data_IF_074009469204
#
_entry.id   IF_074009469204
#
_cell.length_a   1.000
_cell.length_b   1.000
_cell.length_c   1.000
_cell.angle_alpha   90.00
_cell.angle_beta   90.00
_cell.angle_gamma   90.00
#
_symmetry.space_group_name_H-M   'P 1'
#
loop_
_entity.id
_entity.type
_entity.pdbx_description
1 polymer ?
#
# COMPACT_ATOMS: atom_id res chain seq x y z
N UNK A 1 -23.09 75.97 26.98
CA UNK A 1 -21.88 75.73 26.17
C UNK A 1 -21.68 74.57 25.97
N UNK A 2 -21.39 74.84 24.32
CA UNK A 2 -20.15 75.43 23.47
C UNK A 2 -19.23 74.01 23.44
N UNK A 3 -18.69 73.41 22.23
CA UNK A 3 -19.11 73.81 20.83
C UNK A 3 -19.28 72.55 20.00
N UNK A 4 -19.30 72.57 19.42
CA UNK A 4 -19.11 72.91 17.25
C UNK A 4 -17.80 71.70 17.21
N UNK A 5 -17.85 70.38 16.09
CA UNK A 5 -17.41 70.65 14.93
C UNK A 5 -17.86 69.53 13.79
N UNK A 6 -18.23 69.89 13.39
CA UNK A 6 -19.13 69.88 11.97
C UNK A 6 -17.73 69.44 10.87
N UNK A 7 -17.39 68.65 10.27
CA UNK A 7 -18.15 68.01 8.61
C UNK A 7 -17.41 67.00 8.14
N UNK A 8 -18.41 66.51 7.10
CA UNK A 8 -17.95 66.34 5.93
C UNK A 8 -17.37 65.74 4.88
N UNK A 9 -17.97 64.86 4.14
CA UNK A 9 -17.13 64.97 2.25
C UNK A 9 -17.21 63.26 1.87
N UNK A 10 -18.50 63.04 1.47
CA UNK A 10 -18.66 62.59 -0.07
C UNK A 10 -17.47 62.20 -0.88
N UNK A 11 -17.61 61.18 -1.22
CA UNK A 11 -17.30 60.31 -2.75
C UNK A 11 -15.93 60.51 -3.40
N UNK A 12 -15.07 59.33 -3.28
CA UNK A 12 -15.45 58.40 -4.57
C UNK A 12 -14.44 57.27 -5.07
N UNK A 13 -14.89 56.70 -5.92
CA UNK A 13 -14.92 55.48 -6.69
C UNK A 13 -13.08 55.52 -7.11
N UNK A 14 -12.69 54.36 -7.22
CA UNK A 14 -11.60 54.00 -7.58
C UNK A 14 -10.85 52.14 -7.40
N UNK A 15 -11.06 51.39 -8.60
CA UNK A 15 -10.93 50.17 -8.41
C UNK A 15 -9.22 50.09 -8.35
N UNK A 16 -8.77 49.49 -7.63
CA UNK A 16 -6.91 48.71 -8.05
C UNK A 16 -6.95 47.60 -7.30
N UNK A 17 -6.77 46.79 -8.48
CA UNK A 17 -6.16 45.52 -8.11
C UNK A 17 -5.26 45.12 -7.47
N UNK A 18 -4.94 44.58 -6.30
CA UNK A 18 -3.75 44.23 -5.68
C UNK A 18 -3.81 43.00 -6.13
N UNK A 19 -2.13 42.74 -6.66
CA UNK A 19 -1.76 41.25 -7.07
C UNK A 19 -1.87 39.83 -6.20
N UNK A 20 -2.25 38.99 -7.30
CA UNK A 20 -2.41 37.39 -6.07
C UNK A 20 -0.94 36.85 -5.18
N UNK A 21 -1.06 36.68 -4.18
CA UNK A 21 -0.01 35.91 -3.40
C UNK A 21 -0.10 34.16 -4.64
N UNK A 22 1.05 34.14 -5.21
CA UNK A 22 1.68 32.68 -5.93
C UNK A 22 1.33 31.75 -5.13
N UNK A 23 0.56 30.58 -4.69
CA UNK A 23 -0.02 29.66 -3.75
C UNK A 23 1.06 28.36 -5.05
N UNK A 24 1.98 28.26 -4.37
CA UNK A 24 2.99 27.05 -4.57
C UNK A 24 2.19 25.82 -5.09
N UNK A 25 2.53 25.17 -6.28
CA UNK A 25 1.75 23.63 -6.12
C UNK A 25 2.27 22.69 -5.24
N UNK A 26 1.18 21.48 -4.83
CA UNK A 26 0.84 20.71 -3.82
C UNK A 26 2.71 19.74 -4.03
N UNK A 27 3.05 18.86 -3.30
CA UNK A 27 3.88 17.95 -2.76
C UNK A 27 3.65 16.89 -4.30
N UNK A 28 4.09 16.67 -5.63
CA UNK A 28 4.59 15.73 -5.88
C UNK A 28 3.93 14.38 -5.80
N UNK A 29 2.58 13.91 -6.44
CA UNK A 29 2.23 12.08 -6.59
C UNK A 29 3.08 11.73 -7.31
N UNK A 30 4.10 10.60 -6.23
CA UNK A 30 4.80 10.11 -7.87
C UNK A 30 4.27 9.07 -7.99
N UNK A 31 3.44 8.78 -9.13
CA UNK A 31 2.72 8.07 -9.11
C UNK A 31 4.36 7.16 -10.09
N UNK A 32 4.52 5.82 -9.85
CA UNK A 32 5.44 5.05 -10.46
C UNK A 32 5.49 5.47 -12.06
N UNK A 33 6.20 5.59 -12.83
CA UNK A 33 6.15 5.70 -13.66
C UNK A 33 6.08 4.44 -14.49
N UNK A 34 5.40 3.76 -15.34
CA UNK A 34 5.66 2.41 -15.42
C UNK A 34 7.06 2.20 -16.09
N UNK A 35 7.91 1.41 -15.53
CA UNK A 35 8.78 1.15 -16.10
C UNK A 35 8.78 -0.18 -17.04
N UNK A 36 8.39 0.46 -18.74
CA UNK A 36 8.46 -0.64 -19.61
C UNK A 36 9.68 -1.23 -19.66
N UNK A 37 9.27 -2.68 -19.30
CA UNK A 37 10.45 -3.88 -19.52
C UNK A 37 10.53 -4.17 -20.87
N UNK A 38 11.56 -4.16 -21.47
CA UNK A 38 12.16 -4.11 -22.69
C UNK A 38 11.71 -5.92 -23.35
N UNK A 39 11.76 -5.80 -24.09
CA UNK A 39 11.66 -7.41 -24.88
C UNK A 39 13.07 -8.44 -24.27
N UNK A 40 13.87 -7.86 -23.97
CA UNK A 40 15.38 -8.69 -23.79
C UNK A 40 15.78 -8.36 -22.63
N UNK A 41 14.91 -8.42 -21.35
CA UNK A 41 14.84 -7.97 -19.82
C UNK A 41 14.94 -9.08 -19.08
N UNK A 42 16.79 -9.32 -18.89
CA UNK A 42 16.60 -10.97 -17.72
C UNK A 42 16.03 -11.56 -17.31
N UNK A 43 15.61 -12.29 -16.92
CA UNK A 43 14.61 -12.84 -16.22
C UNK A 43 14.24 -12.20 -14.71
N UNK A 44 15.96 -12.45 -13.90
CA UNK A 44 15.78 -11.82 -12.25
C UNK A 44 15.05 -10.18 -12.43
N UNK A 45 15.36 -9.41 -13.48
CA UNK A 45 15.04 -8.33 -13.38
C UNK A 45 12.86 -8.26 -13.65
N UNK A 46 12.96 -8.84 -14.33
CA UNK A 46 11.52 -9.27 -14.16
C UNK A 46 10.39 -9.71 -13.09
N UNK A 47 11.45 -10.57 -12.76
CA UNK A 47 10.78 -11.28 -11.42
C UNK A 47 10.86 -9.92 -10.16
N UNK A 48 11.85 -9.63 -9.65
CA UNK A 48 12.12 -8.42 -8.90
C UNK A 48 11.00 -6.97 -9.58
N UNK A 49 10.54 -6.79 -10.28
CA UNK A 49 9.73 -6.29 -11.12
C UNK A 49 8.40 -6.50 -10.54
N UNK A 50 8.14 -7.46 -10.69
CA UNK A 50 6.26 -7.89 -10.40
C UNK A 50 6.71 -7.94 -8.88
N UNK A 51 7.62 -8.23 -7.71
CA UNK A 51 7.47 -8.94 -6.93
C UNK A 51 7.76 -7.09 -5.89
N UNK A 52 8.57 -6.02 -6.30
CA UNK A 52 8.51 -4.73 -6.70
C UNK A 52 7.49 -3.76 -6.68
N UNK A 53 6.22 -4.37 -7.25
CA UNK A 53 4.93 -3.90 -7.87
C UNK A 53 4.15 -4.10 -6.85
N UNK A 54 4.01 -5.55 -6.41
CA UNK A 54 3.55 -5.78 -5.07
C UNK A 54 3.38 -5.41 -3.96
N UNK A 55 5.30 -5.40 -3.60
CA UNK A 55 5.07 -4.51 -2.20
C UNK A 55 5.21 -2.98 -2.04
N UNK A 56 5.19 -2.18 -3.13
CA UNK A 56 4.59 -0.84 -3.35
C UNK A 56 3.17 -0.51 -3.69
N UNK A 57 2.11 -1.64 -3.77
CA UNK A 57 1.30 -1.01 -3.79
C UNK A 57 0.23 -1.04 -2.77
N UNK A 58 -0.07 0.15 -2.40
CA UNK A 58 -1.13 0.80 -1.72
C UNK A 58 -2.47 1.33 -2.13
N UNK A 59 -3.51 0.77 -1.07
CA UNK A 59 -4.58 1.05 -1.34
C UNK A 59 -5.08 2.59 -0.95
N UNK A 60 -6.15 2.76 -1.93
CA UNK A 60 -6.76 4.15 -1.26
C UNK A 60 -6.52 5.16 -0.19
N UNK A 61 -6.67 4.31 0.84
CA UNK A 61 -6.63 4.46 2.35
C UNK A 61 -5.02 4.74 3.11
N UNK A 62 -3.72 4.77 1.68
CA UNK A 62 -2.58 4.68 2.07
C UNK A 62 -2.05 3.42 2.76
N UNK A 63 -3.14 2.24 3.47
CA UNK A 63 -2.68 1.02 3.95
C UNK A 63 -1.66 0.23 2.74
N UNK A 64 -0.74 -0.85 3.26
CA UNK A 64 -0.48 -1.73 2.70
C UNK A 64 -0.47 -3.32 2.28
N UNK A 65 -1.03 -3.64 1.96
CA UNK A 65 -1.73 -5.26 1.61
C UNK A 65 -0.73 -5.98 2.55
N UNK A 66 0.65 -6.18 1.50
CA UNK A 66 1.12 -6.91 1.15
C UNK A 66 2.47 -6.89 2.49
N UNK A 67 2.42 -5.81 3.70
CA UNK A 67 3.11 -5.72 5.07
C UNK A 67 2.71 -7.24 6.14
N UNK A 68 1.48 -7.74 5.62
CA UNK A 68 0.78 -8.82 6.30
C UNK A 68 1.11 -10.28 6.07
N UNK A 69 2.16 -9.90 4.94
CA UNK A 69 2.33 -11.56 3.97
C UNK A 69 4.00 -11.10 4.25
N UNK A 70 4.39 -10.45 4.98
CA UNK A 70 6.09 -10.60 5.30
C UNK A 70 6.45 -11.70 5.65
N UNK A 71 6.08 -12.00 6.79
CA UNK A 71 6.52 -13.02 7.15
C UNK A 71 5.35 -14.37 7.76
N UNK A 72 5.18 -15.46 7.26
CA UNK A 72 4.22 -15.99 7.53
C UNK A 72 3.98 -16.62 9.58
N UNK A 73 3.16 -16.92 9.75
CA UNK A 73 2.85 -17.35 11.36
C UNK A 73 4.20 -18.38 11.98
N UNK A 74 4.39 -18.37 13.41
CA UNK A 74 5.77 -18.61 14.26
C UNK A 74 5.51 -19.87 14.36
N UNK A 75 5.91 -21.23 13.60
CA UNK A 75 5.59 -22.58 14.19
C UNK A 75 5.37 -22.35 15.56
N UNK A 76 6.68 -21.74 16.54
CA UNK A 76 6.05 -21.64 18.14
C UNK A 76 4.99 -21.47 18.47
N UNK A 77 4.28 -20.32 17.86
CA UNK A 77 3.04 -19.45 18.38
C UNK A 77 2.07 -19.54 17.94
N UNK A 78 2.34 -20.14 16.72
CA UNK A 78 0.79 -20.68 16.20
C UNK A 78 1.18 -21.93 15.46
N UNK A 79 1.43 -23.14 16.22
CA UNK A 79 0.94 -24.64 16.12
C UNK A 79 0.23 -25.07 14.70
N UNK A 80 -1.05 -24.34 15.17
CA UNK A 80 -2.31 -25.16 14.60
C UNK A 80 -2.33 -24.58 13.16
N UNK A 81 -1.47 -23.50 12.90
CA UNK A 81 -1.50 -23.04 11.97
C UNK A 81 -0.48 -24.56 10.70
N UNK A 82 0.52 -24.81 11.28
CA UNK A 82 1.52 -25.54 10.40
C UNK A 82 0.43 -27.10 10.40
N UNK A 83 -1.03 -27.48 11.27
CA UNK A 83 -1.64 -28.72 11.17
C UNK A 83 -2.83 -28.32 9.97
N UNK A 84 -2.72 -27.05 9.36
CA UNK A 84 -3.99 -26.77 8.36
C UNK A 84 -3.01 -26.55 7.08
N UNK A 85 -2.04 -25.66 6.81
CA UNK A 85 -1.12 -25.55 6.10
C UNK A 85 -0.07 -26.27 5.83
N UNK A 86 -0.35 -26.72 4.64
CA UNK A 86 0.73 -28.09 4.56
C UNK A 86 2.25 -27.50 3.58
N UNK A 87 2.36 -26.24 3.10
CA UNK A 87 3.27 -25.60 2.42
C UNK A 87 3.20 -24.08 3.14
N UNK A 88 4.10 -23.90 4.16
CA UNK A 88 4.13 -22.34 4.88
C UNK A 88 5.10 -21.86 4.31
N UNK A 89 4.57 -20.69 3.31
CA UNK A 89 5.68 -19.61 2.50
C UNK A 89 4.45 -17.81 2.82
N UNK A 90 5.80 -16.83 3.19
CA UNK A 90 6.01 -15.67 2.96
C UNK A 90 6.72 -15.17 2.17
N UNK A 91 6.27 -13.23 2.09
CA UNK A 91 7.00 -12.94 1.11
C UNK A 91 8.62 -12.67 1.21
N UNK A 92 9.54 -12.86 2.40
CA UNK A 92 10.58 -12.42 2.61
C UNK A 92 11.37 -14.23 1.68
N UNK A 93 11.04 -14.95 2.19
CA UNK A 93 11.21 -16.37 0.92
C UNK A 93 10.93 -16.39 -0.75
N UNK A 94 10.02 -15.89 -0.83
CA UNK A 94 9.87 -15.14 -2.14
C UNK A 94 10.62 -14.09 -2.73
N UNK A 95 11.23 -13.07 -1.72
CA UNK A 95 12.56 -12.65 -2.11
C UNK A 95 13.97 -13.22 -2.15
N UNK A 96 13.96 -13.96 -0.98
CA UNK A 96 15.37 -15.17 -0.96
C UNK A 96 15.38 -15.35 -2.37
N UNK A 97 14.30 -16.21 -2.99
CA UNK A 97 14.08 -17.09 -3.96
C UNK A 97 14.36 -16.50 -5.12
N UNK A 98 14.17 -15.45 -5.41
CA UNK A 98 14.59 -14.57 -6.67
C UNK A 98 16.13 -13.99 -6.30
N UNK A 99 16.34 -13.28 -5.14
CA UNK A 99 17.76 -12.87 -5.03
C UNK A 99 18.54 -14.30 -5.33
N UNK A 100 18.56 -15.67 -4.68
CA UNK A 100 19.39 -16.48 -4.89
C UNK A 100 19.21 -16.98 -6.06
N UNK A 101 18.75 -16.45 -7.60
CA UNK A 101 18.36 -17.05 -8.40
C UNK A 101 17.38 -18.75 -8.51
N UNK A 102 16.89 -19.03 -7.59
CA UNK A 102 16.10 -20.40 -7.76
C UNK A 102 14.94 -20.59 -8.45
N UNK A 103 14.36 -19.44 -8.90
CA UNK A 103 13.24 -19.63 -10.16
C UNK A 103 13.93 -19.60 -11.25
N UNK A 104 13.54 -20.52 -12.02
CA UNK A 104 13.66 -20.97 -13.65
C UNK A 104 12.96 -19.97 -15.02
N UNK A 105 11.89 -19.74 -14.21
CA UNK A 105 10.01 -18.72 -15.13
C UNK A 105 9.65 -18.13 -14.08
N UNK A 106 9.13 -17.05 -15.17
CA UNK A 106 8.09 -16.45 -13.88
C UNK A 106 7.23 -17.10 -13.54
N UNK A 107 6.53 -18.33 -13.93
CA UNK A 107 5.43 -18.88 -13.57
C UNK A 107 5.94 -19.71 -11.98
N UNK A 108 7.13 -20.08 -12.01
CA UNK A 108 7.59 -20.34 -10.60
C UNK A 108 7.28 -19.50 -9.40
N UNK A 109 7.38 -18.43 -10.06
CA UNK A 109 7.50 -17.41 -8.90
C UNK A 109 6.07 -17.46 -8.10
N UNK A 110 5.19 -16.92 -9.43
CA UNK A 110 3.84 -16.87 -9.18
C UNK A 110 3.04 -18.18 -8.65
N UNK A 111 3.23 -19.28 -9.00
CA UNK A 111 2.92 -20.49 -7.92
C UNK A 111 3.09 -20.10 -6.46
N UNK A 112 3.98 -19.86 -6.28
CA UNK A 112 4.89 -19.59 -5.07
C UNK A 112 3.94 -18.62 -4.48
N UNK A 113 3.32 -16.64 -4.98
CA UNK A 113 2.74 -16.39 -4.77
C UNK A 113 1.15 -16.56 -4.80
N UNK A 114 0.67 -17.34 -5.54
CA UNK A 114 -0.57 -18.13 -5.68
C UNK A 114 -0.64 -18.67 -4.21
N UNK A 115 0.43 -19.69 -4.04
CA UNK A 115 0.38 -20.36 -2.50
C UNK A 115 0.51 -19.60 -1.44
N UNK A 116 1.26 -18.44 -1.00
CA UNK A 116 0.97 -17.44 -0.16
C UNK A 116 0.11 -16.87 0.15
N UNK A 117 -1.04 -16.59 -1.14
CA UNK A 117 -2.60 -15.58 -0.82
C UNK A 117 -3.14 -17.42 -0.36
N UNK A 118 -3.34 -18.72 -1.13
CA UNK A 118 -4.20 -19.42 -0.95
C UNK A 118 -3.75 -19.95 0.33
N UNK A 119 -3.00 -19.92 1.27
CA UNK A 119 -3.03 -20.80 2.59
C UNK A 119 -3.26 -19.32 3.42
N UNK A 120 -3.33 -17.92 3.23
CA UNK A 120 -4.22 -17.18 3.71
C UNK A 120 -5.52 -17.67 3.59
N UNK A 121 -5.91 -17.64 2.92
CA UNK A 121 -7.33 -17.61 2.56
C UNK A 121 -7.99 -18.97 3.50
N UNK A 122 -6.94 -20.18 3.36
CA UNK A 122 -7.53 -21.28 3.49
C UNK A 122 -7.55 -21.34 5.40
N UNK A 123 -6.60 -20.27 5.87
CA UNK A 123 -6.62 -20.30 7.40
C UNK A 123 -7.49 -19.20 7.89
N UNK A 124 -7.92 -18.10 7.17
CA UNK A 124 -8.46 -17.02 7.39
C UNK A 124 -9.73 -17.07 6.98
N UNK A 125 -11.01 -16.36 7.62
CA UNK A 125 -12.67 -16.24 7.18
C UNK A 125 -12.76 -15.59 6.50
N UNK A 126 -13.72 -15.88 5.26
CA UNK A 126 -14.04 -15.02 4.28
C UNK A 126 -14.48 -13.88 4.67
N UNK A 127 -13.84 -12.78 3.94
CA UNK A 127 -14.25 -11.48 4.17
C UNK A 127 -13.40 -10.99 5.78
N UNK A 128 -13.05 -11.39 6.25
CA UNK A 128 -11.72 -11.09 6.91
C UNK A 128 -10.72 -9.70 6.11
N UNK A 129 -10.02 -8.77 6.51
CA UNK A 129 -9.34 -7.53 6.06
C UNK A 129 -8.25 -8.67 4.81
N UNK A 130 -7.59 -9.97 5.79
CA UNK A 130 -6.19 -10.35 5.24
C UNK A 130 -6.69 -11.52 3.66
N UNK A 131 -8.34 -11.98 4.09
CA UNK A 131 -8.25 -12.82 3.08
C UNK A 131 -8.68 -11.85 2.15
N UNK A 132 -9.60 -10.50 2.09
CA UNK A 132 -10.04 -9.82 0.86
C UNK A 132 -8.35 -9.25 0.39
N UNK A 133 -7.25 -8.34 0.84
CA UNK A 133 -6.05 -8.64 0.71
C UNK A 133 -5.42 -9.79 0.07
N UNK A 134 -5.54 -10.82 0.39
CA UNK A 134 -4.69 -12.15 -0.62
C UNK A 134 -5.68 -12.08 -1.80
N UNK A 135 -6.88 -11.72 -1.72
CA UNK A 135 -7.59 -11.20 -3.47
C UNK A 135 -7.44 -10.29 -4.36
N UNK A 136 -7.21 -9.38 -3.40
CA UNK A 136 -6.95 -7.78 -4.16
C UNK A 136 -5.14 -7.89 -4.68
N UNK A 137 -4.40 -8.58 -3.92
CA UNK A 137 -2.90 -9.00 -4.68
C UNK A 137 -3.12 -9.39 -5.35
N UNK A 138 -3.68 -10.73 -5.54
CA UNK A 138 -3.77 -11.70 -6.57
C UNK A 138 -4.05 -11.11 -8.35
N UNK A 139 -5.36 -10.44 -7.49
CA UNK A 139 -5.46 -9.38 -9.11
C UNK A 139 -4.59 -8.51 -9.25
N UNK A 140 -4.20 -7.95 -8.19
CA UNK A 140 -2.84 -7.16 -9.02
C UNK A 140 -1.78 -7.50 -9.62
N UNK A 141 -1.58 -8.85 -8.83
CA UNK A 141 -0.25 -9.78 -9.49
C UNK A 141 -0.69 -9.89 -11.11
N UNK A 142 -2.34 -10.54 -11.15
CA UNK A 142 -2.68 -10.98 -12.70
C UNK A 142 -2.31 -9.82 -13.43
N UNK A 143 -3.06 -8.00 -13.24
CA UNK A 143 -2.26 -7.42 -13.58
C UNK A 143 -1.40 -6.82 -14.08
N UNK A 144 -0.33 -7.05 -13.66
CA UNK A 144 1.08 -7.08 -13.78
C UNK A 144 1.70 -8.03 -14.95
N UNK A 145 1.04 -9.38 -14.63
CA UNK A 145 1.59 -10.51 -15.74
C UNK A 145 1.12 -9.86 -17.16
N UNK A 146 -0.11 -9.34 -16.73
CA UNK A 146 -0.59 -8.68 -18.01
C UNK A 146 0.07 -8.04 -18.64
N UNK A 147 0.66 -6.95 -18.25
CA UNK A 147 1.54 -6.06 -18.44
C UNK A 147 2.83 -6.09 -19.09
N UNK A 148 3.20 -7.70 -18.57
CA UNK A 148 4.97 -7.99 -18.95
C UNK A 148 4.23 -8.15 -20.36
N UNK A 149 3.37 -9.23 -20.06
CA UNK A 149 3.21 -9.84 -21.60
C UNK A 149 2.78 -8.91 -23.07
N UNK A 150 1.46 -7.66 -22.65
CA UNK A 150 1.03 -6.83 -23.22
C UNK A 150 2.37 -5.97 -23.36
N UNK A 151 3.35 -5.41 -23.26
CA UNK A 151 4.53 -5.42 -23.35
C UNK A 151 5.11 -5.45 -25.19
N UNK A 152 4.46 -6.88 -25.63
CA UNK A 152 5.36 -7.68 -26.36
C UNK A 152 3.77 -6.91 -27.71
N UNK A 153 3.30 -6.91 -27.46
CA UNK A 153 1.41 -6.18 -28.45
C UNK A 153 0.96 -5.45 -27.83
N UNK A 154 1.07 -4.22 -28.50
CA UNK A 154 0.27 -3.02 -28.25
C UNK A 154 -0.94 -3.29 -29.25
N UNK A 155 -2.41 -3.50 -29.31
CA UNK A 155 -3.09 -2.37 -28.27
C UNK A 155 -4.46 -2.78 -28.37
N UNK A 156 -6.01 -2.10 -27.44
CA UNK A 156 -6.25 -1.72 -26.46
C UNK A 156 -7.54 -2.20 -26.18
N UNK A 157 -8.08 -1.86 -24.63
CA UNK A 157 -9.25 -1.15 -24.27
C UNK A 157 -10.21 -2.26 -23.29
N UNK A 158 -10.22 -1.35 -22.40
CA UNK A 158 -11.79 -1.04 -21.16
C UNK A 158 -12.11 -2.35 -20.11
N UNK A 159 -12.17 -2.51 -19.07
CA UNK A 159 -13.46 -1.36 -18.25
C UNK A 159 -13.66 -1.76 -16.76
N UNK A 160 -13.99 -0.17 -16.00
CA UNK A 160 -13.81 -0.36 -14.77
C UNK A 160 -15.00 -1.25 -13.88
N UNK A 161 -14.68 -1.13 -12.10
CA UNK A 161 -16.01 -1.68 -11.46
C UNK A 161 -15.99 -0.52 -10.41
N UNK A 162 -16.61 -0.70 -9.43
CA UNK A 162 -17.37 0.15 -8.78
C UNK A 162 -17.33 -0.84 -7.19
N UNK A 163 -17.02 0.61 -5.54
CA UNK A 163 -16.75 -0.65 -4.56
C UNK A 163 -17.95 -0.72 -3.96
N UNK A 164 -17.81 -1.97 -3.13
CA UNK A 164 -18.60 -2.13 -2.33
C UNK A 164 -18.46 -2.04 -0.67
N UNK A 165 -19.45 -2.28 0.14
CA UNK A 165 -19.51 -1.07 1.30
C UNK A 165 -18.80 -2.06 2.95
N UNK A 166 -18.76 -1.39 3.79
CA UNK A 166 -17.82 -1.71 5.26
C UNK A 166 -18.09 -2.81 6.12
N UNK A 167 -17.58 -3.23 6.29
CA UNK A 167 -17.68 -4.65 7.30
C UNK A 167 -17.10 -4.14 8.62
N UNK A 168 -17.57 -4.94 9.84
CA UNK A 168 -17.20 -4.45 11.44
C UNK A 168 -16.25 -5.94 11.72
N UNK A 169 -14.83 -5.08 12.38
CA UNK A 169 -13.96 -5.88 12.64
C UNK A 169 -13.79 -6.82 13.50
N UNK A 170 -13.89 -7.77 13.50
CA UNK A 170 -13.70 -9.16 14.47
C UNK A 170 -12.74 -8.81 15.48
N UNK A 171 -12.68 -9.76 16.58
CA UNK A 171 -11.92 -9.93 17.95
C UNK A 171 -10.17 -9.99 17.71
N UNK A 172 -10.03 -10.87 16.57
CA UNK A 172 -8.60 -11.33 15.91
C UNK A 172 -8.17 -9.59 15.52
N UNK A 173 -8.96 -9.24 14.63
CA UNK A 173 -8.42 -8.26 13.71
C UNK A 173 -8.22 -6.39 15.31
N UNK A 174 -8.74 -7.05 16.41
CA UNK A 174 -8.72 -6.12 16.94
C UNK A 174 -7.54 -5.97 18.25
N UNK A 175 -7.42 -7.57 17.95
CA UNK A 175 -5.96 -8.10 18.43
C UNK A 175 -4.58 -7.70 17.72
N UNK A 176 -4.52 -8.12 16.65
CA UNK A 176 -3.81 -7.36 15.39
C UNK A 176 -3.66 -6.16 15.49
N UNK A 177 -4.74 -5.29 15.47
CA UNK A 177 -4.41 -3.76 15.45
C UNK A 177 -3.81 -3.39 16.60
N UNK A 178 -4.21 -3.78 17.96
CA UNK A 178 -3.18 -3.59 19.17
C UNK A 178 -1.69 -3.87 18.67
N UNK A 179 -1.88 -4.80 18.07
CA UNK A 179 -0.10 -5.25 17.90
C UNK A 179 0.20 -4.08 16.91
N UNK A 180 -0.40 -3.56 15.66
CA UNK A 180 0.34 -3.26 14.77
C UNK A 180 0.71 -1.70 15.42
N UNK A 181 -0.37 -1.18 16.75
CA UNK A 181 -0.28 0.27 17.34
C UNK A 181 1.03 0.17 18.79
N UNK A 182 1.54 -0.70 18.45
CA UNK A 182 2.21 -0.84 19.53
C UNK A 182 3.66 -0.48 19.36
N UNK A 183 3.69 -0.63 17.83
CA UNK A 183 4.87 -0.81 17.18
C UNK A 183 5.23 0.47 16.66
N UNK A 184 4.00 2.16 16.93
CA UNK A 184 4.45 3.18 16.54
C UNK A 184 4.46 4.35 17.62
N UNK A 185 4.29 3.62 19.18
CA UNK A 185 4.88 4.81 20.11
C UNK A 185 5.93 4.02 21.00
N UNK A 186 7.46 4.46 20.77
CA UNK A 186 8.03 4.55 21.44
C UNK A 186 8.81 6.02 21.76
N UNK A 187 7.94 6.24 22.95
CA UNK A 187 8.28 7.87 23.54
C UNK A 187 9.78 7.63 23.84
N UNK A 188 10.70 8.73 23.01
CA UNK A 188 12.17 9.28 23.62
C UNK A 188 11.84 9.55 25.19
N UNK A 189 12.18 8.79 25.91
CA UNK A 189 12.12 9.38 27.27
C UNK A 189 13.37 10.43 27.48
N UNK A 190 13.33 11.59 27.30
CA UNK A 190 14.53 12.21 28.03
C UNK A 190 13.67 12.99 29.61
N UNK A 191 14.72 12.59 30.71
CA UNK A 191 14.26 12.77 31.92
C UNK A 191 14.88 13.78 32.58
N UNK A 192 14.75 14.24 33.51
CA UNK A 192 15.00 14.61 35.15
C UNK A 192 15.63 16.20 34.91
N UNK A 193 15.32 16.84 35.73
CA UNK A 193 15.11 16.95 37.09
C UNK A 193 15.36 18.87 37.81
N UNK A 194 14.78 19.08 38.77
CA UNK A 194 14.50 18.71 39.76
C UNK A 194 14.10 20.04 40.67
N UNK A 195 12.98 19.64 41.81
CA UNK A 195 12.59 20.82 42.64
C UNK A 195 14.19 21.17 43.62
N UNK A 196 13.94 21.96 44.58
CA UNK A 196 12.90 22.34 45.52
C UNK A 196 11.97 24.05 44.98
#
# INVERSE_FOLDING_TARGET
MHDDESLSSVKNQSQIATPRPRVNPLPNTSSPSPLILKPNTPLKKKLHYISKQLMEFTCSDGRQPMLLFMEKPSKKLYPEYYNVIDKPIDMLMIEANIKNDRYASIEEMVADFRLMFSNCRQFNEEGSMIYEDATLLERVLNEKLKELNVSYDKKPALKTFKPAKSRQMSPFEQKLRTFCQAKRSTPITTSLSRTP
#
